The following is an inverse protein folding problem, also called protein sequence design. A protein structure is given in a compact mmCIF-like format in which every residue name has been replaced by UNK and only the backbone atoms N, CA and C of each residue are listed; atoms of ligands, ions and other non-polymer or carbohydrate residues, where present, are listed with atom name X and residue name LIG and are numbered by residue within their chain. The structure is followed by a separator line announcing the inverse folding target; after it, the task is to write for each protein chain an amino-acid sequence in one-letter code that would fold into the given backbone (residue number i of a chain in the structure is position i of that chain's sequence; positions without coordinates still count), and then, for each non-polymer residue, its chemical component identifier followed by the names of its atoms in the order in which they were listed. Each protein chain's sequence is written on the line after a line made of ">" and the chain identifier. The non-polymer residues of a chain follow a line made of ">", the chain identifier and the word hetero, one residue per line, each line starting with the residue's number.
data_IF_738196241198
#
_entry.id   IF_738196241198
#
_cell.length_a   1.000
_cell.length_b   1.000
_cell.length_c   1.000
_cell.angle_alpha   90.00
_cell.angle_beta   90.00
_cell.angle_gamma   90.00
#
_symmetry.space_group_name_H-M   'P 1'
#
loop_
_entity.id
_entity.type
_entity.pdbx_description
1 polymer ?
#
# COMPACT_ATOMS: atom_id res chain seq x y z
N UNK A 1 28.44 28.13 -26.45
CA UNK A 1 28.52 27.47 -27.31
C UNK A 1 29.00 25.87 -26.05
N UNK A 2 27.47 25.18 -25.94
CA UNK A 2 27.87 23.92 -25.42
C UNK A 2 27.02 22.60 -25.95
N UNK A 3 28.37 22.08 -26.49
CA UNK A 3 28.00 21.04 -27.69
C UNK A 3 26.87 20.02 -26.53
N UNK A 4 25.89 18.96 -26.97
CA UNK A 4 25.17 17.80 -26.50
C UNK A 4 25.81 16.79 -26.81
N UNK A 5 26.33 15.84 -26.41
CA UNK A 5 26.66 14.82 -26.97
C UNK A 5 25.27 13.15 -26.95
N UNK A 6 24.53 12.78 -27.27
CA UNK A 6 23.66 11.89 -27.08
C UNK A 6 24.65 10.43 -26.90
N UNK A 7 24.43 9.56 -25.56
CA UNK A 7 24.80 8.73 -25.22
C UNK A 7 24.17 7.72 -24.94
N UNK A 8 24.12 6.26 -25.69
CA UNK A 8 23.04 5.20 -25.36
C UNK A 8 23.42 4.05 -24.36
N UNK A 9 22.81 3.59 -23.38
CA UNK A 9 23.06 2.77 -21.82
C UNK A 9 23.58 1.17 -22.86
N UNK A 10 24.16 0.54 -22.12
CA UNK A 10 24.30 0.47 -20.46
C UNK A 10 25.45 -0.22 -20.07
N UNK A 11 25.74 0.40 -18.85
CA UNK A 11 26.87 -0.47 -17.79
C UNK A 11 26.04 -0.56 -16.45
N UNK A 12 26.27 -1.62 -15.83
CA UNK A 12 26.33 -2.14 -14.35
C UNK A 12 27.04 -0.91 -13.18
N UNK A 13 26.79 -1.05 -11.90
CA UNK A 13 26.84 0.30 -10.81
C UNK A 13 28.44 -0.05 -10.38
N UNK A 14 29.44 0.65 -10.05
CA UNK A 14 29.62 0.99 -8.73
C UNK A 14 29.94 2.56 -8.18
N UNK A 15 29.98 2.44 -6.74
CA UNK A 15 30.88 3.35 -5.34
C UNK A 15 30.79 5.05 -5.12
N UNK A 16 30.13 5.30 -4.62
CA UNK A 16 30.69 6.28 -3.68
C UNK A 16 31.41 7.70 -4.29
N UNK A 17 30.69 8.90 -4.54
CA UNK A 17 31.08 10.41 -4.66
C UNK A 17 29.72 11.53 -4.12
N UNK A 18 30.18 11.56 -3.30
CA UNK A 18 28.79 12.89 -2.66
C UNK A 18 28.99 14.16 -3.34
N UNK A 19 28.44 13.88 -4.96
CA UNK A 19 28.48 15.36 -5.64
C UNK A 19 26.67 15.45 -5.29
N UNK A 20 26.15 16.70 -5.74
CA UNK A 20 24.99 16.99 -5.89
C UNK A 20 24.17 16.09 -7.18
N UNK A 21 23.56 14.99 -6.78
CA UNK A 21 22.72 13.82 -8.36
C UNK A 21 22.35 15.02 -8.82
N UNK A 22 22.97 15.61 -10.33
CA UNK A 22 21.55 15.94 -11.24
C UNK A 22 20.93 15.09 -12.02
N UNK A 23 19.67 14.76 -11.18
CA UNK A 23 18.24 13.57 -11.82
C UNK A 23 18.60 14.52 -13.00
N UNK A 24 18.30 13.35 -14.33
CA UNK A 24 18.62 13.61 -15.58
C UNK A 24 16.70 13.88 -16.06
N UNK A 25 16.84 14.74 -15.70
CA UNK A 25 15.24 15.44 -15.88
C UNK A 25 14.59 15.13 -17.01
N UNK A 26 15.40 14.39 -17.83
CA UNK A 26 14.75 14.07 -19.14
C UNK A 26 14.22 13.21 -19.19
N UNK A 27 14.27 12.46 -17.96
CA UNK A 27 13.44 10.32 -17.79
C UNK A 27 12.17 11.00 -17.34
N UNK A 28 11.73 12.40 -17.10
CA UNK A 28 10.27 12.46 -16.27
C UNK A 28 9.48 12.41 -17.87
N UNK A 29 9.07 11.03 -17.86
CA UNK A 29 8.07 9.99 -18.63
C UNK A 29 6.75 10.85 -18.26
N UNK A 30 6.70 11.87 -19.11
CA UNK A 30 4.94 12.44 -18.45
C UNK A 30 4.03 11.88 -17.86
N UNK A 31 4.60 12.22 -16.36
CA UNK A 31 3.83 11.05 -15.51
C UNK A 31 1.91 11.52 -15.64
N UNK A 32 1.60 12.52 -16.22
CA UNK A 32 0.22 12.93 -16.58
C UNK A 32 -0.27 12.38 -17.97
N UNK A 33 0.71 12.59 -18.95
CA UNK A 33 0.53 12.15 -20.20
C UNK A 33 -0.59 10.36 -20.58
N UNK A 34 -0.86 9.72 -19.71
CA UNK A 34 -1.83 8.70 -19.86
C UNK A 34 -2.58 9.14 -19.40
N UNK A 35 -2.67 10.21 -18.42
CA UNK A 35 -4.56 10.44 -17.93
C UNK A 35 -5.06 12.09 -18.47
N UNK A 36 -3.89 12.79 -19.65
CA UNK A 36 -4.36 13.51 -20.05
C UNK A 36 -5.48 13.19 -21.65
N UNK A 37 -4.47 12.19 -21.79
CA UNK A 37 -5.17 11.36 -23.42
C UNK A 37 -5.97 10.52 -22.99
N UNK A 38 -6.10 9.87 -22.06
CA UNK A 38 -7.84 9.20 -21.22
C UNK A 38 -9.02 10.32 -21.41
N UNK A 39 -8.85 11.61 -20.52
CA UNK A 39 -9.62 12.13 -20.96
C UNK A 39 -9.05 14.00 -21.43
N UNK A 40 -9.13 13.96 -22.40
CA UNK A 40 -8.62 14.83 -23.84
C UNK A 40 -9.11 16.48 -23.23
N UNK A 41 -10.35 16.29 -22.36
CA UNK A 41 -10.57 17.97 -21.83
C UNK A 41 -9.93 17.87 -20.12
N UNK A 42 -9.27 17.75 -19.31
CA UNK A 42 -8.70 17.70 -18.46
C UNK A 42 -7.25 18.38 -18.23
N UNK A 43 -6.64 18.29 -19.01
CA UNK A 43 -5.66 19.30 -19.05
C UNK A 43 -6.07 20.53 -19.66
N UNK A 44 -7.24 20.69 -20.17
CA UNK A 44 -7.92 22.48 -20.64
C UNK A 44 -8.39 22.75 -19.46
N UNK A 45 -8.98 21.92 -18.30
CA UNK A 45 -10.15 22.03 -17.44
C UNK A 45 -9.10 22.51 -16.66
N UNK A 46 -8.06 21.65 -15.86
CA UNK A 46 -7.12 22.28 -14.81
C UNK A 46 -6.41 23.72 -14.86
N UNK A 47 -5.83 23.80 -16.30
CA UNK A 47 -5.49 24.89 -16.84
C UNK A 47 -6.40 26.03 -16.96
N UNK A 48 -7.26 26.04 -17.21
CA UNK A 48 -8.47 26.86 -16.67
C UNK A 48 -8.55 27.39 -15.61
N UNK A 49 -8.59 26.42 -14.72
CA UNK A 49 -8.73 26.64 -13.34
C UNK A 49 -8.11 26.76 -12.61
N UNK A 50 -6.53 26.54 -13.22
CA UNK A 50 -5.43 27.20 -12.17
C UNK A 50 -5.28 28.84 -13.14
N UNK A 51 -5.75 29.15 -14.01
CA UNK A 51 -5.51 30.77 -14.78
C UNK A 51 -6.69 31.56 -13.67
N UNK A 52 -7.72 30.65 -13.29
CA UNK A 52 -8.67 31.68 -12.71
C UNK A 52 -8.89 31.70 -11.12
N UNK A 53 -7.89 30.46 -10.49
CA UNK A 53 -7.36 30.50 -8.93
C UNK A 53 -6.01 31.48 -9.15
N UNK A 54 -5.96 32.87 -8.77
CA UNK A 54 -5.18 33.58 -8.50
C UNK A 54 -3.86 33.34 -7.31
N UNK A 55 -3.51 31.36 -7.10
CA UNK A 55 -3.06 31.22 -6.42
C UNK A 55 -2.10 30.00 -7.23
N UNK A 56 -1.09 29.67 -7.12
CA UNK A 56 -0.79 28.25 -7.48
C UNK A 56 -1.31 27.03 -6.91
N UNK A 57 -1.09 26.09 -7.94
CA UNK A 57 -1.99 24.94 -7.47
C UNK A 57 -0.62 23.60 -7.87
N UNK A 58 -0.55 22.76 -7.23
CA UNK A 58 0.75 21.81 -7.14
C UNK A 58 0.08 20.36 -6.62
N UNK A 59 0.55 19.45 -7.63
CA UNK A 59 0.28 18.08 -7.69
C UNK A 59 1.65 17.74 -6.16
N UNK A 60 0.93 16.75 -5.43
CA UNK A 60 1.81 16.80 -4.32
C UNK A 60 1.65 14.98 -4.15
N UNK A 61 2.38 14.27 -3.36
CA UNK A 61 1.98 13.52 -2.24
C UNK A 61 2.27 12.05 -3.29
N UNK A 62 2.04 10.91 -3.18
CA UNK A 62 1.93 9.86 -3.96
C UNK A 62 2.02 10.21 -4.96
N UNK A 63 1.12 10.97 -5.95
CA UNK A 63 1.34 10.69 -7.30
C UNK A 63 2.23 11.45 -8.01
N UNK A 64 3.27 12.37 -6.62
CA UNK A 64 4.60 12.92 -7.66
C UNK A 64 5.80 11.54 -7.55
N UNK A 65 5.58 11.01 -6.35
CA UNK A 65 6.20 10.08 -6.03
C UNK A 65 6.63 8.60 -6.91
N UNK A 66 5.24 8.61 -7.55
CA UNK A 66 4.95 7.45 -8.15
C UNK A 66 5.21 8.05 -9.61
N UNK A 67 5.67 9.36 -10.12
CA UNK A 67 5.57 9.73 -11.39
C UNK A 67 7.30 9.78 -11.69
N UNK A 68 8.00 10.11 -10.51
CA UNK A 68 8.98 10.32 -10.52
C UNK A 68 10.09 8.60 -10.88
N UNK A 69 9.07 7.69 -10.38
CA UNK A 69 9.28 5.97 -10.16
C UNK A 69 8.95 5.48 -11.84
N UNK A 70 8.41 6.34 -12.37
CA UNK A 70 7.86 6.21 -13.94
C UNK A 70 6.80 5.11 -13.58
N UNK A 71 6.02 5.19 -12.51
CA UNK A 71 4.88 4.65 -12.58
C UNK A 71 3.65 4.65 -12.64
N UNK A 72 2.72 4.25 -13.09
CA UNK A 72 1.23 4.41 -13.51
C UNK A 72 0.42 5.32 -12.52
N UNK A 73 0.40 6.60 -12.52
CA UNK A 73 -0.29 7.53 -11.53
C UNK A 73 -1.95 7.24 -11.38
N UNK A 74 -2.61 6.79 -10.65
CA UNK A 74 -3.64 6.42 -10.31
C UNK A 74 -4.76 7.36 -9.65
N UNK A 75 -4.49 8.16 -9.17
CA UNK A 75 -5.23 9.48 -8.25
C UNK A 75 -3.91 10.62 -8.39
N UNK A 76 -4.65 11.62 -8.63
CA UNK A 76 -3.67 13.03 -8.33
C UNK A 76 -4.12 13.70 -6.69
N UNK A 77 -3.49 13.91 -6.48
CA UNK A 77 -3.15 14.80 -5.36
C UNK A 77 -3.13 16.47 -5.50
N UNK A 78 -4.09 17.37 -5.60
CA UNK A 78 -3.56 18.44 -5.67
C UNK A 78 -3.66 19.41 -4.34
N UNK A 79 -3.03 20.51 -4.27
CA UNK A 79 -3.02 21.31 -2.95
C UNK A 79 -2.58 22.78 -3.43
N UNK A 80 -3.33 23.89 -2.80
CA UNK A 80 -3.11 25.33 -2.97
C UNK A 80 -3.16 26.11 -1.50
N UNK A 81 -3.04 27.41 -1.81
CA UNK A 81 -2.98 28.40 -0.90
C UNK A 81 -4.43 28.98 -0.58
N UNK A 82 -5.52 28.33 -1.50
CA UNK A 82 -6.96 28.65 -1.23
C UNK A 82 -7.86 27.68 -0.80
N UNK A 83 -9.03 27.86 -0.82
CA UNK A 83 -10.18 26.40 -0.47
C UNK A 83 -10.09 25.36 -1.84
N UNK A 84 -9.59 24.52 -1.25
CA UNK A 84 -9.67 23.37 -1.79
C UNK A 84 -10.45 22.71 -2.15
N UNK A 85 -11.63 22.78 -1.59
CA UNK A 85 -13.00 22.28 -1.57
C UNK A 85 -13.99 23.32 -2.82
N UNK A 86 -14.22 24.16 -2.31
CA UNK A 86 -14.37 24.98 -3.49
C UNK A 86 -13.93 24.90 -4.81
N UNK A 87 -12.55 25.00 -4.50
CA UNK A 87 -12.01 24.88 -6.31
C UNK A 87 -12.00 22.89 -6.63
N UNK A 88 -12.06 21.97 -5.86
CA UNK A 88 -12.85 20.70 -6.52
C UNK A 88 -14.01 20.87 -6.58
N UNK A 89 -15.07 21.33 -6.37
CA UNK A 89 -16.37 21.88 -6.65
C UNK A 89 -16.54 21.96 -7.95
N UNK A 90 -15.97 23.28 -8.46
CA UNK A 90 -16.20 23.82 -9.58
C UNK A 90 -14.90 22.68 -10.57
N UNK A 91 -14.33 21.92 -10.11
CA UNK A 91 -13.51 21.28 -10.94
C UNK A 91 -14.65 20.19 -11.49
N UNK A 92 -15.28 19.34 -10.37
CA UNK A 92 -16.24 18.66 -10.70
C UNK A 92 -17.39 18.75 -11.54
N UNK A 93 -18.20 20.42 -11.31
CA UNK A 93 -18.86 20.99 -11.84
C UNK A 93 -18.55 21.26 -13.83
N UNK A 94 -17.65 21.69 -14.20
CA UNK A 94 -16.69 21.69 -15.25
C UNK A 94 -16.97 20.43 -15.47
N UNK A 95 -16.46 18.92 -15.16
CA UNK A 95 -16.07 18.16 -16.12
C UNK A 95 -17.03 17.38 -15.69
N UNK A 96 -18.23 17.87 -15.24
CA UNK A 96 -19.67 16.95 -14.88
C UNK A 96 -19.56 15.54 -14.22
N UNK A 97 -19.07 15.51 -12.93
CA UNK A 97 -18.53 13.91 -12.74
C UNK A 97 -19.19 14.42 -11.00
N UNK A 98 -19.21 13.16 -10.00
CA UNK A 98 -19.09 13.15 -8.83
C UNK A 98 -18.36 14.03 -8.12
N UNK A 99 -18.59 14.76 -6.77
CA UNK A 99 -18.01 15.01 -5.80
C UNK A 99 -18.50 14.68 -4.55
N UNK A 100 -17.13 14.43 -3.82
CA UNK A 100 -16.94 13.72 -2.46
C UNK A 100 -16.51 15.05 -1.13
N UNK A 101 -16.87 15.55 -0.95
CA UNK A 101 -16.22 16.27 0.93
C UNK A 101 -16.25 15.31 1.38
N UNK A 102 -14.52 15.28 1.75
CA UNK A 102 -13.76 14.37 2.44
C UNK A 102 -13.60 15.16 3.94
N UNK A 103 -12.79 16.10 3.88
CA UNK A 103 -12.58 17.15 5.26
C UNK A 103 -12.65 18.59 5.32
N UNK A 104 -13.64 18.66 5.99
CA UNK A 104 -13.96 20.24 5.98
C UNK A 104 -12.93 21.41 7.01
N UNK A 105 -11.97 20.68 7.76
CA UNK A 105 -10.67 21.52 8.41
C UNK A 105 -9.99 21.48 7.49
N UNK A 106 -9.52 20.81 6.73
CA UNK A 106 -8.31 20.75 5.85
C UNK A 106 -8.88 20.96 4.24
N UNK A 107 -10.38 21.16 4.46
CA UNK A 107 -11.01 21.80 3.42
C UNK A 107 -11.00 21.15 2.20
N UNK A 108 -10.67 19.76 2.38
CA UNK A 108 -10.86 18.62 0.72
C UNK A 108 -11.79 17.93 0.26
N UNK A 109 -11.77 18.27 -1.01
CA UNK A 109 -12.38 17.58 -1.63
C UNK A 109 -12.61 16.11 -2.81
N UNK A 110 -12.66 15.56 -2.78
CA UNK A 110 -12.58 14.44 -3.99
C UNK A 110 -13.46 14.31 -5.41
N UNK A 111 -13.08 14.34 -6.67
CA UNK A 111 -13.44 14.41 -8.02
C UNK A 111 -13.37 12.94 -8.13
N UNK A 112 -14.11 12.45 -8.44
CA UNK A 112 -14.35 11.11 -8.74
C UNK A 112 -14.59 11.09 -10.75
N UNK A 113 -13.73 10.37 -11.45
CA UNK A 113 -13.92 10.45 -13.10
C UNK A 113 -14.07 8.73 -13.10
N UNK A 114 -14.40 8.79 -14.37
CA UNK A 114 -14.27 7.39 -14.92
C UNK A 114 -13.05 6.26 -14.61
N UNK A 115 -13.57 5.55 -14.76
CA UNK A 115 -12.09 4.24 -14.29
C UNK A 115 -12.01 4.40 -12.66
N UNK A 116 -12.53 4.57 -11.78
CA UNK A 116 -12.50 5.02 -10.50
C UNK A 116 -11.06 5.95 -10.48
N UNK A 117 -10.50 6.44 -11.27
CA UNK A 117 -9.65 7.60 -11.10
C UNK A 117 -9.76 8.87 -10.35
N UNK A 118 -9.48 9.65 -9.36
CA UNK A 118 -9.66 10.15 -8.36
C UNK A 118 -8.57 11.64 -8.45
N UNK A 119 -9.29 13.26 -8.51
CA UNK A 119 -8.15 13.91 -7.93
C UNK A 119 -9.20 14.72 -6.62
N UNK A 120 -7.67 14.51 -5.94
CA UNK A 120 -7.70 14.64 -4.34
C UNK A 120 -7.61 16.29 -4.86
N UNK A 121 -8.45 16.91 -3.58
CA UNK A 121 -8.07 18.63 -4.07
C UNK A 121 -8.19 19.22 -2.43
N UNK A 122 -6.97 19.55 -1.77
CA UNK A 122 -6.97 20.20 -0.40
C UNK A 122 -6.09 21.62 -0.25
N UNK A 123 -6.73 22.28 0.82
CA UNK A 123 -5.85 23.70 1.48
C UNK A 123 -4.84 23.00 1.36
N UNK A 124 -3.32 24.03 1.83
CA UNK A 124 -2.68 24.28 2.29
C UNK A 124 -2.48 23.80 3.92
N UNK A 125 -1.84 22.70 4.56
CA UNK A 125 -1.73 22.49 6.13
C UNK A 125 -0.86 23.65 6.97
N UNK A 126 -1.24 24.67 6.40
CA UNK A 126 -0.61 25.91 7.01
C UNK A 126 -0.44 27.27 5.99
N UNK A 127 0.95 27.93 6.27
CA UNK A 127 0.71 29.23 5.55
C UNK A 127 1.50 28.84 4.41
N UNK A 128 2.18 28.14 3.81
CA UNK A 128 3.45 27.54 2.62
C UNK A 128 3.27 26.46 2.32
N UNK A 129 3.75 26.04 0.96
CA UNK A 129 3.76 24.94 0.22
C UNK A 129 5.17 24.32 1.51
N UNK A 130 5.79 24.85 1.49
CA UNK A 130 6.92 24.12 2.79
C UNK A 130 6.08 23.63 4.07
N UNK A 131 5.24 24.27 4.56
CA UNK A 131 4.79 23.93 5.85
C UNK A 131 3.65 22.77 5.32
N UNK A 132 3.20 22.89 4.34
CA UNK A 132 2.03 21.65 4.14
C UNK A 132 2.97 20.00 3.81
N UNK A 133 4.27 20.52 2.94
CA UNK A 133 4.98 19.20 2.63
C UNK A 133 5.41 19.01 3.90
N UNK A 134 5.96 19.91 4.97
CA UNK A 134 6.29 19.53 6.75
C UNK A 134 5.42 18.90 7.10
N UNK A 135 3.91 18.82 6.99
CA UNK A 135 2.89 18.06 8.34
C UNK A 135 2.79 16.60 7.17
N UNK A 136 3.04 16.32 5.94
CA UNK A 136 3.04 15.00 5.09
C UNK A 136 3.61 13.98 6.03
N UNK A 137 3.65 12.91 5.39
CA UNK A 137 3.99 11.65 6.68
C UNK A 137 5.68 11.13 6.22
N UNK A 138 5.91 10.76 4.97
CA UNK A 138 7.19 10.61 4.87
C UNK A 138 8.00 11.60 3.65
N UNK A 139 8.97 11.48 3.76
CA UNK A 139 10.08 12.63 2.69
C UNK A 139 10.12 12.16 1.54
N UNK A 140 9.79 10.75 1.03
CA UNK A 140 9.31 9.91 -0.46
C UNK A 140 7.48 10.77 -0.98
N UNK A 141 6.74 10.82 0.10
CA UNK A 141 5.66 11.87 0.24
C UNK A 141 5.42 13.76 0.15
N UNK A 142 6.57 14.10 0.72
CA UNK A 142 6.69 15.02 0.89
C UNK A 142 7.28 16.47 -0.29
N UNK A 143 7.09 15.49 -1.79
CA UNK A 143 7.70 16.42 -2.33
C UNK A 143 6.22 17.27 -3.58
N UNK A 144 6.40 18.29 -4.19
CA UNK A 144 5.57 18.75 -5.67
C UNK A 144 6.19 18.78 -6.15
N UNK A 145 5.26 19.43 -7.78
CA UNK A 145 5.40 19.62 -8.81
C UNK A 145 4.45 21.22 -8.82
N UNK A 146 4.91 22.14 -9.08
CA UNK A 146 3.76 23.02 -9.88
C UNK A 146 3.05 22.44 -10.74
N UNK A 147 1.53 22.34 -10.87
CA UNK A 147 0.75 21.99 -11.87
C UNK A 147 0.78 22.48 -13.36
N UNK A 148 1.13 23.56 -13.68
CA UNK A 148 1.33 24.51 -14.84
C UNK A 148 2.48 24.07 -15.57
N UNK A 149 3.85 23.67 -14.69
CA UNK A 149 4.62 23.30 -15.14
C UNK A 149 4.40 21.56 -15.69
N UNK A 150 3.88 21.31 -15.21
CA UNK A 150 3.31 19.71 -15.51
C UNK A 150 2.87 19.76 -17.13
N UNK A 151 1.54 20.73 -16.74
CA UNK A 151 0.89 20.88 -18.01
C UNK A 151 1.23 21.44 -19.29
N UNK A 152 2.87 22.20 -19.09
CA UNK A 152 3.14 23.15 -20.19
C UNK A 152 4.14 22.12 -20.77
N UNK A 153 4.49 20.29 -20.03
CA UNK A 153 5.46 19.18 -20.29
C UNK A 153 7.35 19.78 -19.32
N UNK A 154 7.06 20.35 -18.89
CA UNK A 154 8.43 21.10 -17.96
C UNK A 154 8.73 21.06 -16.58
N UNK A 155 8.19 19.90 -16.11
CA UNK A 155 7.75 19.65 -14.24
C UNK A 155 9.20 19.89 -13.81
N UNK A 156 9.06 20.52 -12.42
CA UNK A 156 10.15 20.48 -12.16
C UNK A 156 9.91 20.59 -10.47
N UNK A 157 10.81 19.27 -9.60
CA UNK A 157 10.59 18.93 -8.45
C UNK A 157 10.80 19.56 -7.31
N UNK A 158 9.95 20.02 -6.39
CA UNK A 158 10.01 21.03 -5.41
C UNK A 158 9.99 19.71 -4.05
N UNK A 159 11.11 19.80 -3.55
CA UNK A 159 11.62 18.73 -2.84
C UNK A 159 12.19 19.32 -0.89
N UNK A 160 11.79 19.87 -0.75
CA UNK A 160 12.90 20.90 0.47
C UNK A 160 13.23 19.88 1.73
N UNK A 161 12.62 18.31 1.40
CA UNK A 161 12.44 17.27 2.61
C UNK A 161 13.55 16.16 2.02
N UNK A 162 14.09 16.58 0.95
CA UNK A 162 15.22 15.37 -0.07
C UNK A 162 14.70 13.91 0.05
N UNK A 163 13.54 13.77 -0.04
CA UNK A 163 12.34 12.73 -0.25
C UNK A 163 12.72 12.26 -1.57
N UNK A 164 13.38 12.85 -3.46
CA UNK A 164 13.86 11.65 -4.08
C UNK A 164 15.39 10.93 -3.84
N UNK A 165 16.30 11.87 -3.14
CA UNK A 165 17.58 11.17 -2.47
C UNK A 165 17.29 9.99 -1.55
N UNK A 166 16.02 10.57 -0.60
CA UNK A 166 15.87 9.03 0.40
C UNK A 166 15.37 7.96 -0.33
N UNK A 167 14.40 8.18 -1.69
CA UNK A 167 13.80 7.32 -2.49
C UNK A 167 15.10 6.86 -3.46
N UNK A 168 15.60 7.42 -3.81
CA UNK A 168 17.03 6.65 -4.18
C UNK A 168 17.99 5.62 -3.45
N UNK A 169 18.07 6.17 -2.57
CA UNK A 169 18.55 5.46 -1.55
C UNK A 169 17.99 4.25 -0.65
N UNK A 170 16.55 4.02 -1.45
CA UNK A 170 15.95 3.05 -0.49
C UNK A 170 15.45 3.60 0.86
N UNK A 171 15.46 4.50 1.38
CA UNK A 171 14.92 4.78 2.57
C UNK A 171 13.68 4.86 2.41
N UNK A 172 12.98 4.85 4.02
CA UNK A 172 11.71 5.00 4.51
C UNK A 172 11.98 6.32 5.86
N UNK A 173 11.97 7.50 5.72
CA UNK A 173 12.50 8.58 6.74
C UNK A 173 10.71 9.26 6.51
N UNK A 174 10.16 9.12 7.81
CA UNK A 174 9.42 10.03 8.47
C UNK A 174 9.91 11.45 8.52
N UNK A 175 8.76 12.44 7.97
CA UNK A 175 9.11 14.05 8.31
C UNK A 175 9.32 14.23 9.30
N UNK A 176 8.41 13.96 10.12
CA UNK A 176 9.03 14.36 11.73
C UNK A 176 8.03 13.41 12.57
N UNK A 177 8.63 13.28 13.91
CA UNK A 177 8.16 12.35 14.82
C UNK A 177 6.75 13.34 15.00
N UNK A 178 6.00 14.56 15.19
CA UNK A 178 5.02 14.79 14.89
C UNK A 178 3.66 14.29 13.81
N UNK A 179 4.17 14.10 12.98
CA UNK A 179 3.71 13.30 11.75
C UNK A 179 2.99 11.84 11.88
N UNK A 180 3.25 11.03 13.02
CA UNK A 180 2.63 10.60 13.90
C UNK A 180 1.80 10.77 15.11
N UNK A 181 1.88 11.51 15.99
CA UNK A 181 1.17 11.73 16.93
C UNK A 181 0.05 12.59 16.10
N UNK A 182 -0.43 13.54 14.47
CA UNK A 182 -1.01 14.43 14.01
C UNK A 182 -2.47 12.84 13.65
N UNK A 183 -1.53 11.28 13.16
CA UNK A 183 -2.08 10.62 12.41
C UNK A 183 -1.57 9.49 12.42
N UNK A 184 -1.67 8.96 13.62
CA UNK A 184 -0.98 7.56 14.41
C UNK A 184 -0.75 6.04 12.85
N UNK A 185 -1.93 6.49 12.51
CA UNK A 185 -2.19 5.77 10.95
C UNK A 185 -1.26 5.28 10.24
N UNK A 186 -0.25 6.88 10.39
CA UNK A 186 1.04 6.65 9.54
C UNK A 186 2.15 5.58 9.60
N UNK A 187 1.51 5.12 10.90
CA UNK A 187 2.80 3.72 11.67
C UNK A 187 2.36 2.65 10.86
N UNK A 188 1.10 2.46 10.53
CA UNK A 188 0.81 1.39 8.91
C UNK A 188 0.99 1.17 8.04
N UNK A 189 1.25 2.86 7.69
CA UNK A 189 1.52 3.14 6.42
C UNK A 189 2.92 2.99 6.49
N UNK A 190 3.73 3.37 7.21
CA UNK A 190 5.07 3.06 6.87
C UNK A 190 5.61 1.75 6.39
N UNK A 191 5.22 0.57 7.26
CA UNK A 191 4.67 -0.90 6.52
C UNK A 191 4.55 -1.24 5.21
N UNK A 192 3.25 -0.50 5.19
CA UNK A 192 2.96 -0.42 3.64
C UNK A 192 3.91 0.05 2.55
N UNK A 193 3.83 1.42 2.69
CA UNK A 193 5.29 2.29 2.02
C UNK A 193 6.84 1.35 1.83
N UNK A 194 7.13 0.75 3.14
CA UNK A 194 8.17 -0.06 3.02
C UNK A 194 8.17 -0.95 1.85
N UNK A 195 7.22 -1.84 2.33
CA UNK A 195 6.80 -2.91 1.55
C UNK A 195 6.67 -2.78 0.28
N UNK A 196 5.31 -1.97 -0.24
CA UNK A 196 5.35 -1.64 -1.64
C UNK A 196 6.12 -0.96 -2.29
N UNK A 197 7.20 -0.38 -2.32
CA UNK A 197 8.34 0.29 -2.68
C UNK A 197 9.90 -0.31 -2.66
N UNK A 198 9.70 -1.55 -1.59
CA UNK A 198 11.27 -2.01 -1.26
C UNK A 198 12.03 -1.03 -0.55
N UNK A 199 11.50 -0.34 0.74
CA UNK A 199 12.24 0.43 1.16
C UNK A 199 12.63 -0.23 2.58
N UNK A 200 13.55 0.28 2.98
CA UNK A 200 14.13 0.86 4.42
C UNK A 200 13.68 1.34 5.90
N UNK A 201 13.11 1.04 6.61
CA UNK A 201 12.92 2.57 7.61
C UNK A 201 13.81 2.86 8.09
N UNK A 202 14.10 4.14 8.23
CA UNK A 202 15.17 4.69 8.66
C UNK A 202 15.20 4.57 10.62
N UNK A 203 16.55 4.23 11.38
CA UNK A 203 16.52 4.00 12.60
C UNK A 203 15.36 5.17 13.35
N UNK A 204 15.88 6.91 12.85
CA UNK A 204 14.65 7.34 13.71
C UNK A 204 13.42 7.41 13.72
N UNK A 205 13.05 7.08 12.38
CA UNK A 205 11.51 6.32 12.00
C UNK A 205 11.00 5.21 12.94
N UNK A 206 11.68 4.29 12.87
CA UNK A 206 11.61 2.94 13.77
C UNK A 206 11.27 3.29 15.55
N UNK A 207 12.07 4.22 15.98
CA UNK A 207 12.33 4.70 17.22
C UNK A 207 10.87 5.80 17.22
N UNK A 208 10.59 6.32 16.27
CA UNK A 208 9.03 6.92 16.74
C UNK A 208 7.53 5.95 16.37
N UNK A 209 8.30 5.47 15.15
CA UNK A 209 6.95 4.14 15.73
C UNK A 209 6.53 3.38 16.69
N UNK A 210 7.76 2.86 17.61
CA UNK A 210 7.87 2.66 18.80
C UNK A 210 7.05 3.20 19.61
N UNK A 211 7.68 4.49 19.39
CA UNK A 211 7.00 5.51 20.47
C UNK A 211 5.18 5.88 20.57
N UNK A 212 4.54 5.87 19.37
CA UNK A 212 3.51 6.09 19.03
C UNK A 212 2.15 5.02 19.41
N UNK A 213 2.76 4.03 20.16
CA UNK A 213 2.18 3.09 19.99
C UNK A 213 0.49 3.08 20.93
N UNK A 214 0.38 3.57 21.77
CA UNK A 214 -0.92 4.01 22.71
C UNK A 214 -1.82 4.93 21.71
N UNK A 215 -1.60 5.80 20.99
CA UNK A 215 -1.92 6.51 19.86
C UNK A 215 -2.69 6.11 18.87
N UNK A 216 -1.49 4.87 18.37
CA UNK A 216 -2.61 3.96 17.39
C UNK A 216 -3.44 3.06 17.67
N UNK A 217 -4.05 2.85 19.02
CA UNK A 217 -5.28 2.56 19.37
C UNK A 217 -6.51 3.62 19.38
N UNK A 218 -5.99 4.91 18.98
CA UNK A 218 -7.28 5.28 19.13
C UNK A 218 -7.85 5.55 16.99
N UNK A 219 -7.25 4.84 16.69
CA UNK A 219 -7.40 5.11 15.39
C UNK A 219 -8.85 4.21 15.14
N UNK A 220 -9.85 4.81 14.27
CA UNK A 220 -10.79 3.74 13.98
C UNK A 220 -10.35 2.91 13.82
N UNK A 221 -11.68 1.43 13.69
CA UNK A 221 -11.13 0.11 13.49
C UNK A 221 -11.32 0.32 11.83
N UNK A 222 -12.27 1.02 10.93
CA UNK A 222 -12.42 1.14 9.74
C UNK A 222 -10.99 1.38 8.93
N UNK A 223 -10.44 2.94 9.22
CA UNK A 223 -8.93 3.01 8.91
C UNK A 223 -7.97 1.90 8.97
N UNK A 224 -8.04 1.68 10.43
CA UNK A 224 -6.83 0.50 10.35
C UNK A 224 -7.17 -1.13 9.29
N UNK A 225 -8.19 -1.13 9.50
CA UNK A 225 -9.01 -2.57 8.36
C UNK A 225 -8.61 -2.32 7.29
N UNK A 226 -8.74 -1.17 6.65
CA UNK A 226 -8.55 -0.60 5.13
C UNK A 226 -6.70 -0.31 5.08
N UNK A 227 -6.04 -0.02 6.08
CA UNK A 227 -4.32 0.12 5.79
C UNK A 227 -4.25 -1.67 5.95
N UNK A 228 -4.46 -2.17 6.70
CA UNK A 228 -3.77 -3.26 6.99
C UNK A 228 -4.55 -4.21 5.34
N UNK A 229 -6.11 -4.13 4.92
CA UNK A 229 -6.02 -4.96 4.26
C UNK A 229 -5.30 -4.58 2.54
N UNK A 230 -4.46 -3.69 2.84
CA UNK A 230 -3.54 -3.06 1.76
C UNK A 230 -2.19 -3.51 1.83
N UNK A 231 -1.54 -3.54 3.30
CA UNK A 231 -0.38 -4.47 3.47
C UNK A 231 -0.84 -6.03 3.56
N UNK A 232 -1.43 -6.74 3.26
CA UNK A 232 -1.98 -8.25 3.72
C UNK A 232 -2.33 -8.65 2.06
N UNK A 233 -3.29 -7.45 0.65
CA UNK A 233 -3.30 -7.87 -0.13
C UNK A 233 -1.96 -7.60 -1.37
N UNK A 234 -0.76 -7.76 -0.94
CA UNK A 234 0.80 -7.46 -1.74
C UNK A 234 1.78 -8.66 -1.21
N UNK A 235 2.78 -8.66 -2.22
CA UNK A 235 3.49 -10.31 -2.24
C UNK A 235 4.51 -10.11 -1.11
N UNK A 236 4.65 -8.54 -0.10
CA UNK A 236 5.65 -8.55 0.78
C UNK A 236 5.41 -8.49 2.16
N UNK A 237 3.93 -9.02 2.09
CA UNK A 237 3.21 -9.07 3.44
C UNK A 237 3.74 -9.67 4.43
N UNK A 238 4.56 -10.98 4.54
CA UNK A 238 5.38 -12.27 5.51
C UNK A 238 6.33 -11.12 6.09
N UNK A 239 7.01 -10.16 5.55
CA UNK A 239 8.00 -8.98 5.48
C UNK A 239 7.66 -8.19 6.75
N UNK A 240 6.38 -7.44 5.79
CA UNK A 240 5.89 -6.47 6.94
C UNK A 240 4.91 -6.65 7.97
N UNK A 241 4.31 -7.81 8.38
CA UNK A 241 4.35 -8.53 9.43
C UNK A 241 5.61 -8.61 10.07
N UNK A 242 5.78 -9.37 9.87
CA UNK A 242 7.00 -9.71 10.88
C UNK A 242 8.00 -8.25 11.42
N UNK A 243 7.81 -7.61 10.57
CA UNK A 243 8.69 -6.02 11.09
C UNK A 243 7.61 -5.47 11.86
N UNK A 244 6.27 -5.51 11.70
CA UNK A 244 5.69 -4.96 12.35
C UNK A 244 5.40 -6.08 13.77
N UNK A 245 5.89 -7.29 14.25
CA UNK A 245 6.10 -7.95 15.35
C UNK A 245 7.11 -7.52 15.92
N UNK A 246 8.41 -7.35 15.54
CA UNK A 246 9.37 -7.10 15.83
C UNK A 246 9.31 -5.44 16.42
N UNK A 247 8.87 -4.39 15.70
CA UNK A 247 8.92 -3.48 16.39
C UNK A 247 7.56 -3.27 17.27
N UNK A 248 7.35 -4.06 17.62
CA UNK A 248 5.56 -4.19 18.79
C UNK A 248 4.59 -3.64 18.28
N UNK A 249 4.40 -3.09 17.42
CA UNK A 249 3.19 -2.47 16.57
C UNK A 249 2.23 -3.31 16.74
N UNK A 250 2.44 -4.76 16.34
CA UNK A 250 1.02 -6.31 15.74
C UNK A 250 1.14 -6.56 17.60
N UNK A 251 1.35 -6.54 18.40
CA UNK A 251 1.26 -6.57 19.71
C UNK A 251 0.18 -5.85 20.12
N UNK A 252 -0.01 -4.23 19.72
CA UNK A 252 -0.89 -3.20 20.53
C UNK A 252 -2.02 -3.52 19.52
N UNK A 253 -1.85 -3.49 18.16
CA UNK A 253 -3.30 -3.68 17.34
C UNK A 253 -3.95 -5.11 17.77
N UNK A 254 -2.90 -6.25 18.15
CA UNK A 254 -3.76 -7.02 18.46
C UNK A 254 -3.33 -8.03 19.70
N UNK A 255 -3.64 -7.04 21.27
CA UNK A 255 -3.03 -7.16 22.25
C UNK A 255 -3.58 -8.55 23.15
N UNK A 256 -4.48 -9.14 22.64
CA UNK A 256 -5.59 -10.31 22.99
C UNK A 256 -4.64 -11.57 22.16
N UNK A 257 -3.86 -11.36 21.00
CA UNK A 257 -2.83 -12.49 19.99
C UNK A 257 -1.78 -12.66 20.42
N UNK A 258 -1.33 -12.07 21.54
CA UNK A 258 0.26 -12.23 21.97
C UNK A 258 0.38 -13.04 22.90
N UNK A 259 -0.82 -13.47 23.68
CA UNK A 259 -0.81 -14.87 24.55
C UNK A 259 -0.43 -16.26 23.78
N UNK A 260 -0.92 -16.12 22.67
CA UNK A 260 -0.08 -17.11 21.63
C UNK A 260 0.81 -16.65 20.96
N UNK A 261 1.77 -17.53 20.64
CA UNK A 261 3.17 -17.57 20.61
C UNK A 261 3.39 -16.41 19.09
N UNK A 262 4.03 -14.74 19.13
CA UNK A 262 4.22 -14.10 18.59
C UNK A 262 4.96 -14.94 16.60
N UNK A 263 5.65 -15.91 17.11
CA UNK A 263 6.36 -17.24 16.52
C UNK A 263 5.14 -18.02 15.66
N UNK A 264 3.78 -18.02 15.80
CA UNK A 264 2.88 -18.38 15.09
C UNK A 264 2.10 -17.46 14.14
N UNK A 265 2.17 -16.46 14.39
CA UNK A 265 1.87 -15.30 13.37
C UNK A 265 2.75 -15.38 12.13
N UNK A 266 3.53 -15.42 12.63
CA UNK A 266 4.57 -15.16 11.14
C UNK A 266 4.48 -16.45 10.19
N UNK A 267 4.94 -17.28 11.06
CA UNK A 267 4.70 -18.90 10.54
C UNK A 267 3.61 -19.05 9.87
N UNK A 268 2.13 -18.75 10.32
CA UNK A 268 0.81 -19.17 10.00
C UNK A 268 0.81 -18.19 8.37
N UNK A 269 0.97 -16.81 8.39
CA UNK A 269 1.23 -16.53 7.22
C UNK A 269 2.56 -16.82 6.08
N UNK A 270 3.55 -17.67 6.67
CA UNK A 270 4.34 -18.08 5.69
C UNK A 270 4.04 -19.21 4.96
N UNK A 271 3.07 -20.35 6.26
CA UNK A 271 2.45 -21.40 5.70
C UNK A 271 0.93 -20.84 4.53
N UNK A 272 0.33 -19.99 5.16
CA UNK A 272 -1.11 -19.29 3.56
C UNK A 272 -0.10 -19.08 2.46
N UNK A 273 0.92 -18.30 2.51
CA UNK A 273 1.84 -17.78 1.62
C UNK A 273 2.08 -18.90 0.35
N UNK A 274 3.26 -20.03 1.25
CA UNK A 274 3.24 -21.55 0.94
C UNK A 274 1.83 -21.59 -0.05
N UNK A 275 1.21 -22.09 0.76
CA UNK A 275 -0.41 -22.80 0.27
C UNK A 275 -0.65 -22.16 -1.33
N UNK A 276 -0.74 -20.62 -1.14
CA UNK A 276 -1.11 -19.69 -1.98
C UNK A 276 -0.22 -19.64 -3.30
N UNK A 277 1.23 -19.75 -3.07
CA UNK A 277 2.50 -20.34 -4.22
C UNK A 277 2.24 -21.90 -4.51
N UNK A 278 1.48 -22.62 -3.53
CA UNK A 278 1.62 -23.98 -4.54
C UNK A 278 0.55 -24.11 -5.26
N UNK A 279 -0.64 -23.74 -4.43
CA UNK A 279 -1.67 -23.60 -5.27
C UNK A 279 -2.49 -22.98 -6.55
N UNK A 280 -1.71 -21.94 -6.54
CA UNK A 280 -1.35 -21.34 -7.88
C UNK A 280 -0.87 -22.08 -8.91
N UNK A 281 -0.40 -22.78 -8.33
CA UNK A 281 1.16 -24.19 -9.34
C UNK A 281 0.12 -25.26 -9.24
N UNK A 282 -0.81 -25.73 -8.87
CA UNK A 282 -1.51 -27.30 -8.84
C UNK A 282 -2.59 -26.65 -9.21
N UNK A 283 -3.48 -27.11 -10.60
CA UNK A 283 -4.49 -27.57 -10.61
C UNK A 283 -4.70 -28.92 -10.07
N UNK A 284 -5.89 -29.07 -9.71
CA UNK A 284 -6.38 -30.71 -8.66
C UNK A 284 -5.73 -30.92 -7.38
N UNK A 285 -6.41 -30.09 -6.72
CA UNK A 285 -7.20 -31.42 -5.17
C UNK A 285 -7.89 -31.02 -4.10
N UNK A 286 -9.02 -30.84 -4.27
CA UNK A 286 -10.07 -31.22 -3.25
C UNK A 286 -10.09 -31.05 -1.79
N UNK A 287 -9.82 -29.71 -1.33
CA UNK A 287 -10.41 -29.07 -0.23
C UNK A 287 -10.84 -27.99 -0.13
N UNK A 288 -12.28 -28.23 0.90
CA UNK A 288 -12.91 -27.22 0.87
C UNK A 288 -14.52 -27.19 0.19
N UNK A 289 -15.45 -27.41 -0.11
CA UNK A 289 -16.72 -27.35 -1.19
C UNK A 289 -18.04 -26.37 -0.56
N UNK A 290 -17.00 -25.41 0.49
CA UNK A 290 -18.19 -24.24 0.16
C UNK A 290 -18.15 -23.34 0.09
N UNK A 291 -16.99 -23.00 -0.88
CA UNK A 291 -16.53 -21.65 -1.45
C UNK A 291 -16.93 -21.86 -2.90
N UNK A 292 -17.62 -22.13 -3.47
CA UNK A 292 -18.11 -22.54 -4.87
C UNK A 292 -18.90 -21.09 -5.61
N UNK A 293 -17.82 -20.74 -5.68
CA UNK A 293 -18.18 -19.19 -7.02
C UNK A 293 -17.19 -18.27 -7.16
N UNK A 294 -15.89 -18.00 -6.87
CA UNK A 294 -15.05 -17.04 -6.46
C UNK A 294 -13.30 -17.90 -7.25
N UNK A 295 -13.67 -19.01 -8.13
CA UNK A 295 -12.24 -19.90 -8.23
C UNK A 295 -11.86 -19.96 -9.75
N UNK A 296 -12.66 -19.02 -10.89
CA UNK A 296 -12.15 -18.86 -12.52
C UNK A 296 -12.01 -17.81 -12.69
N UNK A 297 -11.14 -17.06 -11.76
CA UNK A 297 -10.95 -15.60 -12.65
C UNK A 297 -9.41 -14.85 -11.32
N UNK A 298 -9.18 -15.32 -10.25
CA UNK A 298 -8.28 -15.52 -9.43
C UNK A 298 -6.73 -14.97 -9.35
N UNK A 299 -6.28 -15.01 -10.68
CA UNK A 299 -4.92 -14.40 -11.11
C UNK A 299 -4.91 -13.14 -10.67
N UNK A 300 -4.80 -12.23 -9.59
CA UNK A 300 -4.98 -10.94 -9.22
C UNK A 300 -5.64 -10.50 -8.55
N UNK A 301 -6.82 -10.91 -8.24
CA UNK A 301 -7.85 -10.25 -6.83
C UNK A 301 -7.14 -9.83 -5.53
N UNK A 302 -6.50 -8.66 -5.61
CA UNK A 302 -6.14 -8.36 -4.18
C UNK A 302 -7.05 -8.62 -2.65
N UNK A 303 -8.25 -8.38 -3.00
CA UNK A 303 -9.41 -9.04 -1.68
C UNK A 303 -9.47 -10.11 -1.60
N UNK A 304 -9.42 -11.30 -2.16
CA UNK A 304 -9.04 -13.30 -2.07
C UNK A 304 -8.26 -13.01 -1.23
N UNK A 305 -6.78 -12.46 -1.59
CA UNK A 305 -5.53 -12.43 -0.80
C UNK A 305 -5.39 -11.91 0.46
N UNK A 306 -6.07 -10.80 0.93
CA UNK A 306 -5.67 -10.26 1.72
C UNK A 306 -7.61 -10.70 2.97
N UNK A 307 -8.23 -11.32 2.49
CA UNK A 307 -8.99 -12.22 3.19
C UNK A 307 -8.37 -13.39 3.93
N UNK A 308 -7.84 -13.74 3.01
CA UNK A 308 -7.28 -15.39 3.02
C UNK A 308 -6.13 -14.88 4.04
N UNK A 309 -5.21 -13.95 4.05
CA UNK A 309 -3.86 -13.65 5.04
C UNK A 309 -4.15 -13.13 6.22
N UNK A 310 -5.56 -12.63 6.26
CA UNK A 310 -5.95 -12.17 7.68
C UNK A 310 -6.81 -13.28 8.21
N UNK A 311 -7.38 -14.16 7.38
CA UNK A 311 -7.84 -15.65 8.18
C UNK A 311 -7.05 -16.09 8.39
N UNK A 312 -6.04 -16.43 7.69
CA UNK A 312 -4.66 -17.28 8.61
C UNK A 312 -4.16 -16.55 9.61
N UNK A 313 -4.30 -15.14 10.21
CA UNK A 313 -3.50 -14.56 11.55
C UNK A 313 -4.63 -14.53 12.41
N UNK A 314 -6.02 -14.66 11.82
CA UNK A 314 -7.05 -14.96 12.67
C UNK A 314 -8.18 -15.90 13.16
N UNK A 315 -7.90 -16.87 12.62
CA UNK A 315 -8.66 -18.06 12.29
C UNK A 315 -8.10 -19.40 12.99
N UNK A 316 -7.08 -19.52 13.32
CA UNK A 316 -6.17 -20.53 13.64
C UNK A 316 -5.68 -20.33 15.28
N UNK A 317 -6.20 -19.10 15.92
CA UNK A 317 -6.03 -19.08 17.06
C UNK A 317 -7.12 -19.13 17.93
N UNK A 318 -8.18 -20.68 17.35
CA UNK A 318 -9.32 -20.22 18.03
C UNK A 318 -8.25 -22.22 18.64
N UNK A 319 -7.91 -21.93 19.79
CA UNK A 319 -8.15 -23.08 20.83
C UNK A 319 -9.74 -23.73 21.03
N UNK A 320 -10.45 -24.72 20.48
CA UNK A 320 -11.60 -24.64 21.20
C UNK A 320 -11.54 -25.98 22.21
N UNK A 321 -10.70 -25.40 23.32
CA UNK A 321 -10.58 -25.35 24.98
C UNK A 321 -12.65 -25.97 25.52
N UNK A 322 -13.18 -27.20 25.27
CA UNK A 322 -14.13 -27.09 25.73
C UNK A 322 -14.60 -28.68 25.49
N UNK A 323 -14.04 -29.42 25.20
CA UNK A 323 -15.04 -31.21 25.64
C UNK A 323 -14.13 -32.11 26.34
N UNK A 324 -14.48 -31.95 27.66
CA UNK A 324 -14.10 -33.52 28.78
C UNK A 324 -13.28 -34.49 28.47
N UNK A 325 -12.26 -34.98 29.62
CA UNK A 325 -12.38 -35.71 30.03
C UNK A 325 -10.80 -37.03 29.82
N UNK A 326 -10.22 -36.73 31.34
CA UNK A 326 -8.71 -37.54 31.02
C UNK A 326 -8.17 -38.81 29.93
N UNK A 327 -7.05 -38.73 30.03
CA UNK A 327 -6.62 -40.41 30.26
C UNK A 327 -5.30 -39.59 29.63
N UNK A 328 -4.02 -39.82 30.26
CA UNK A 328 -2.56 -40.49 30.53
C UNK A 328 -1.91 -40.43 29.11
N UNK A 329 -0.78 -40.04 29.38
CA UNK A 329 0.54 -40.33 28.88
C UNK A 329 0.47 -41.25 27.75
N UNK A 330 1.34 -40.97 26.38
CA UNK A 330 2.05 -41.74 25.69
C UNK A 330 1.81 -41.79 24.44
N UNK A 331 2.63 -41.28 23.06
CA UNK A 331 2.83 -41.50 21.96
C UNK A 331 2.46 -40.47 20.39
N UNK A 332 2.76 -39.20 20.67
CA UNK A 332 2.99 -38.64 19.47
C UNK A 332 3.89 -39.07 18.55
N UNK A 333 3.50 -40.36 17.62
CA UNK A 333 4.17 -41.14 16.94
C UNK A 333 3.22 -41.81 16.36
N UNK A 334 1.96 -42.04 16.45
CA UNK A 334 0.69 -42.96 15.34
C UNK A 334 -0.17 -42.39 15.00
N UNK A 335 -0.04 -41.23 14.42
CA UNK A 335 -1.08 -40.54 13.51
C UNK A 335 -0.75 -40.37 12.53
N UNK A 336 0.02 -40.10 12.17
CA UNK A 336 0.91 -40.16 10.74
C UNK A 336 0.50 -42.08 9.51
N UNK A 337 0.91 -42.68 10.30
CA UNK A 337 0.74 -43.93 9.90
C UNK A 337 -0.70 -44.49 9.83
N UNK A 338 -1.68 -43.84 10.42
CA UNK A 338 -3.45 -44.22 10.13
C UNK A 338 -3.53 -43.93 8.90
N UNK A 339 -2.83 -42.46 8.42
CA UNK A 339 -3.93 -41.96 7.08
C UNK A 339 -3.26 -42.72 6.13
N UNK A 340 -1.92 -43.41 5.97
CA UNK A 340 -1.27 -44.07 5.10
C UNK A 340 -2.43 -45.80 4.66
N UNK A 341 -2.60 -46.22 5.88
CA UNK A 341 -3.09 -47.25 5.99
C UNK A 341 -5.34 -47.42 5.38
N UNK A 342 -5.32 -46.36 5.77
CA UNK A 342 -6.73 -45.98 5.29
C UNK A 342 -7.09 -45.71 3.93
N UNK A 343 -6.12 -45.76 3.01
CA UNK A 343 -6.22 -45.37 1.76
C UNK A 343 -6.08 -46.34 0.72
N UNK A 344 -5.22 -47.58 1.34
CA UNK A 344 -5.13 -48.74 0.44
C UNK A 344 -6.34 -49.67 0.44
N UNK A 345 -7.42 -49.16 1.63
CA UNK A 345 -8.43 -50.36 1.39
C UNK A 345 -9.67 -49.51 0.61
N UNK A 346 -9.49 -48.35 -0.25
CA UNK A 346 -10.75 -47.92 -0.59
C UNK A 346 -10.67 -48.61 -2.36
N UNK A 347 -9.57 -48.80 -2.88
CA UNK A 347 -9.22 -48.76 -4.51
C UNK A 347 -10.31 -50.66 -4.62
N UNK A 348 -10.51 -50.95 -3.29
CA UNK A 348 -10.84 -52.61 -4.09
C UNK A 348 -12.24 -52.85 -3.73
N UNK A 349 -12.73 -51.40 -3.30
CA UNK A 349 -14.76 -51.79 -2.87
C UNK A 349 -15.34 -51.31 -4.24
N UNK A 350 -14.07 -50.22 -5.37
CA UNK A 350 -15.19 -50.01 -6.15
C UNK A 350 -15.03 -50.82 -7.58
N UNK A 351 -14.37 -51.69 -7.89
CA UNK A 351 -14.18 -52.98 -8.98
C UNK A 351 -15.71 -53.91 -8.62
N UNK A 352 -16.38 -53.65 -7.43
CA UNK A 352 -17.47 -54.88 -6.98
C UNK A 352 -19.10 -54.20 -7.85
N UNK A 353 -19.11 -52.90 -8.48
CA UNK A 353 -20.31 -52.35 -8.16
C UNK A 353 -20.67 -51.95 -9.72
N UNK A 354 -19.46 -52.33 -10.99
CA UNK A 354 -19.44 -52.22 -12.22
C UNK A 354 -19.67 -53.47 -12.77
N UNK A 355 -20.37 -54.21 -11.96
CA UNK A 355 -20.65 -56.01 -13.05
C UNK A 355 -21.95 -56.34 -12.47
N UNK A 356 -23.28 -55.50 -12.12
CA UNK A 356 -24.52 -55.94 -11.93
C UNK A 356 -24.76 -54.87 -12.60
N UNK A 357 -25.38 -54.30 -12.97
CA UNK A 357 -26.58 -53.15 -13.77
C UNK A 357 -26.80 -53.31 -15.18
#
# INVERSE_FOLDING_TARGET
>A
MLRRFPVQWPISPPTHDPTPFEYPMSALVDPVQPLLKAHRRLASDLADLCREVNHEVYLVGGSVRDAILGRTVRDLDLTLAADGLALGRKLADRLRCPFVPLDDTDRTGRVVLRRRFTIDISSFKGDSLEADLGKRDFTINAMAFRLTDVLNGRPSVIDPLNGAADLAAKRLKAVSEASFRDDPLRVLRAFRLAGQFGLDITPPTEAWIAACDEDLRKVSGERLLYELSLIMGRRYTLDQVSAMIRSGVFGSLFPDWMGSPSVSASQRLERTDRLIARDVFMEDHGLYPHLTGYEAKTAGDRTSLWILRFASLVLCGIRTDGAAGGRTAGGADTALERVEGAAGGADTALERVEGAA
#
